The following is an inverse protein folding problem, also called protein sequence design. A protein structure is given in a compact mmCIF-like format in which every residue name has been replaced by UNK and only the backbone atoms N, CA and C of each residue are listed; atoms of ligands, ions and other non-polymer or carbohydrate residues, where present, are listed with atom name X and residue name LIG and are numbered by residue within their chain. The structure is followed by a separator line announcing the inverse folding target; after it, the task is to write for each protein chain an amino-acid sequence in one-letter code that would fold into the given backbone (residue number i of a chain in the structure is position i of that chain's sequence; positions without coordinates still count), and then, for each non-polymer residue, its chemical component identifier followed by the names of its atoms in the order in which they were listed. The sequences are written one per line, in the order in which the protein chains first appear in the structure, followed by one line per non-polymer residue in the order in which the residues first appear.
data_IF_430355935063
#
_entry.id   IF_430355935063
#
_cell.length_a   1.000
_cell.length_b   1.000
_cell.length_c   1.000
_cell.angle_alpha   90.00
_cell.angle_beta   90.00
_cell.angle_gamma   90.00
#
_symmetry.space_group_name_H-M   'P 1'
#
loop_
_entity.id
_entity.type
_entity.pdbx_description
1 polymer ?
#
# COMPACT_ATOMS: atom_id res chain seq x y z
N UNK A 1 -16.01 10.97 72.25
CA UNK A 1 -14.76 10.85 71.46
C UNK A 1 -14.83 9.95 70.01
N UNK A 2 -14.39 11.01 68.68
CA UNK A 2 -14.52 10.87 67.20
C UNK A 2 -14.06 11.37 66.80
N UNK A 3 -12.73 10.00 65.98
CA UNK A 3 -11.40 10.69 65.61
C UNK A 3 -11.89 11.18 64.14
N UNK A 4 -11.25 12.01 63.14
CA UNK A 4 -11.37 12.10 61.77
C UNK A 4 -10.19 11.70 61.30
N UNK A 5 -11.16 10.24 60.27
CA UNK A 5 -10.24 10.03 58.93
C UNK A 5 -9.67 10.78 57.91
N UNK A 6 -8.18 10.91 57.96
CA UNK A 6 -8.08 11.80 56.73
C UNK A 6 -7.77 10.24 55.42
N UNK A 7 -8.56 11.17 54.44
CA UNK A 7 -8.25 10.56 52.81
C UNK A 7 -7.02 11.08 52.25
N UNK A 8 -5.86 10.09 52.50
CA UNK A 8 -4.76 9.68 51.31
C UNK A 8 -5.39 9.64 50.23
N UNK A 9 -5.21 10.95 49.13
CA UNK A 9 -5.35 10.90 47.94
C UNK A 9 -3.88 10.40 47.74
N UNK A 10 -3.70 9.17 46.97
CA UNK A 10 -2.65 8.57 46.49
C UNK A 10 -2.85 9.18 44.69
N UNK A 11 -1.89 10.59 44.36
CA UNK A 11 -1.52 10.81 43.10
C UNK A 11 -0.37 9.81 42.50
N UNK A 12 -1.52 8.91 41.61
CA UNK A 12 -0.47 8.23 40.75
C UNK A 12 0.07 8.75 39.59
N UNK A 13 0.94 9.63 39.89
CA UNK A 13 2.07 10.19 38.88
C UNK A 13 2.38 8.89 37.70
N UNK A 14 1.31 8.91 36.09
CA UNK A 14 1.71 8.15 35.23
C UNK A 14 3.24 8.82 34.73
N UNK A 15 4.08 8.00 34.68
CA UNK A 15 5.76 8.68 34.10
C UNK A 15 5.47 8.39 32.56
N UNK A 16 5.42 9.27 32.02
CA UNK A 16 5.41 8.75 30.22
C UNK A 16 6.97 8.64 29.95
N UNK A 17 6.87 7.11 29.78
CA UNK A 17 8.08 6.57 29.56
C UNK A 17 8.09 7.31 28.02
N UNK A 18 8.65 8.33 27.60
CA UNK A 18 9.48 8.47 26.36
C UNK A 18 10.45 7.26 25.79
N UNK A 19 10.14 6.22 25.34
CA UNK A 19 10.68 5.38 24.40
C UNK A 19 11.33 6.25 22.98
N UNK A 20 12.78 6.68 24.10
CA UNK A 20 13.34 7.31 22.15
C UNK A 20 13.02 6.81 21.31
N UNK A 21 12.92 7.74 20.22
CA UNK A 21 12.77 7.39 18.75
C UNK A 21 14.51 6.73 18.53
N UNK A 22 14.36 5.68 18.91
CA UNK A 22 16.01 5.00 18.75
C UNK A 22 16.35 4.28 17.51
N UNK A 23 14.66 4.27 16.50
CA UNK A 23 15.30 3.41 15.34
C UNK A 23 15.81 4.45 14.04
N UNK A 24 15.46 5.81 13.99
CA UNK A 24 15.69 6.65 12.78
C UNK A 24 16.99 7.74 12.70
N UNK A 25 17.73 7.79 13.80
CA UNK A 25 19.20 8.35 13.58
C UNK A 25 20.11 7.66 12.24
N UNK A 26 19.69 5.94 12.07
CA UNK A 26 20.57 5.54 11.08
C UNK A 26 19.97 5.80 10.11
N UNK A 27 19.04 6.36 10.20
CA UNK A 27 18.67 7.17 8.85
C UNK A 27 18.86 8.65 8.00
N UNK A 28 19.91 9.22 9.08
CA UNK A 28 19.96 10.51 8.78
C UNK A 28 21.54 10.77 8.14
N UNK A 29 22.10 9.60 7.65
CA UNK A 29 23.33 9.56 6.67
C UNK A 29 23.05 9.64 5.93
N UNK A 30 24.21 9.65 4.57
CA UNK A 30 24.15 9.59 3.52
C UNK A 30 24.80 8.15 2.58
N UNK A 31 24.47 7.88 1.40
CA UNK A 31 24.69 6.81 0.77
C UNK A 31 23.30 5.81 0.59
N UNK A 32 24.03 4.21 0.53
CA UNK A 32 22.94 3.49 0.12
C UNK A 32 22.36 2.95 1.72
N UNK A 33 21.55 2.96 2.12
CA UNK A 33 21.20 2.28 3.21
C UNK A 33 19.61 1.33 3.22
N UNK A 34 19.82 0.01 3.94
CA UNK A 34 18.94 -1.24 4.01
C UNK A 34 18.45 -1.57 5.27
N UNK A 35 17.03 -1.70 5.21
CA UNK A 35 16.62 -2.76 6.50
C UNK A 35 15.90 -3.09 6.22
N UNK A 36 15.52 -4.50 6.97
CA UNK A 36 14.14 -5.76 7.20
C UNK A 36 12.95 -5.53 7.68
N UNK A 37 11.75 -5.46 7.02
CA UNK A 37 10.44 -5.58 7.94
C UNK A 37 9.75 -6.93 7.73
N UNK A 38 9.00 -7.16 8.38
CA UNK A 38 7.78 -8.00 8.06
C UNK A 38 7.26 -7.42 7.05
N UNK A 39 6.44 -8.94 6.17
CA UNK A 39 5.84 -8.80 5.12
C UNK A 39 4.19 -8.65 5.27
N UNK A 40 3.26 -7.77 4.24
CA UNK A 40 2.11 -8.48 4.20
C UNK A 40 1.61 -9.59 4.00
N UNK A 41 0.74 -10.20 4.85
CA UNK A 41 0.45 -12.03 4.02
C UNK A 41 0.59 -11.79 2.90
N UNK A 42 -0.12 -11.06 1.61
CA UNK A 42 -0.48 -11.14 0.74
C UNK A 42 0.09 -10.77 -0.21
N UNK A 43 1.26 -10.46 0.33
CA UNK A 43 2.46 -10.20 -0.87
C UNK A 43 3.11 -10.90 -1.49
N UNK A 44 3.22 -10.89 -3.08
CA UNK A 44 4.09 -11.94 -4.25
C UNK A 44 5.11 -11.61 -3.39
N UNK A 45 6.52 -12.75 -4.41
CA UNK A 45 8.01 -12.63 -4.40
C UNK A 45 8.21 -11.45 -5.47
N UNK A 46 8.41 -10.17 -5.00
CA UNK A 46 8.83 -8.98 -5.35
C UNK A 46 10.02 -8.92 -6.21
N UNK A 47 10.78 -9.44 -7.06
CA UNK A 47 11.93 -9.26 -7.84
C UNK A 47 11.97 -8.96 -8.72
N UNK A 48 13.15 -9.20 -9.61
CA UNK A 48 13.56 -8.10 -10.86
C UNK A 48 13.51 -9.45 -11.93
N UNK A 49 13.03 -9.31 -12.79
CA UNK A 49 12.71 -10.48 -14.20
C UNK A 49 13.41 -9.98 -15.44
N UNK A 50 13.70 -11.04 -15.85
CA UNK A 50 13.98 -10.62 -17.84
C UNK A 50 12.78 -11.28 -18.48
N UNK A 51 12.11 -10.53 -19.22
CA UNK A 51 10.83 -11.20 -20.27
C UNK A 51 11.15 -11.57 -21.35
N UNK A 52 11.05 -12.66 -21.66
CA UNK A 52 11.49 -13.26 -23.08
C UNK A 52 10.70 -14.38 -23.78
N UNK A 53 9.79 -13.73 -24.67
CA UNK A 53 8.47 -14.48 -25.16
C UNK A 53 7.58 -15.67 -24.33
N UNK A 54 6.76 -14.43 -23.11
CA UNK A 54 6.38 -15.96 -22.07
C UNK A 54 7.28 -15.95 -21.32
N UNK A 55 7.94 -16.31 -21.11
CA UNK A 55 9.21 -16.49 -19.69
C UNK A 55 9.64 -15.99 -18.79
N UNK A 56 10.02 -16.03 -17.55
CA UNK A 56 10.37 -15.10 -16.85
C UNK A 56 11.17 -15.87 -15.90
N UNK A 57 12.59 -15.02 -16.48
CA UNK A 57 13.37 -15.17 -15.84
C UNK A 57 14.32 -14.20 -14.61
N UNK A 58 14.38 -14.87 -13.27
CA UNK A 58 14.77 -14.39 -12.04
C UNK A 58 16.09 -13.20 -12.65
N UNK A 59 16.44 -12.16 -11.94
CA UNK A 59 17.71 -11.59 -12.35
C UNK A 59 18.06 -10.91 -11.26
N UNK A 60 19.09 -10.34 -10.80
CA UNK A 60 19.62 -8.87 -9.89
C UNK A 60 18.64 -8.06 -9.98
N UNK A 61 18.26 -7.41 -8.85
CA UNK A 61 17.98 -6.51 -9.21
C UNK A 61 18.82 -4.96 -8.72
N UNK A 62 19.11 -3.95 -9.82
CA UNK A 62 19.69 -3.10 -10.21
C UNK A 62 19.48 -2.07 -9.00
N UNK A 63 19.96 -1.57 -8.05
CA UNK A 63 19.57 -0.46 -7.30
C UNK A 63 19.94 1.02 -7.90
N UNK A 64 21.12 1.40 -8.92
CA UNK A 64 21.07 2.08 -9.48
C UNK A 64 20.73 2.38 -10.73
N UNK A 65 20.16 1.65 -11.08
CA UNK A 65 19.08 2.12 -12.16
C UNK A 65 17.34 2.31 -11.73
N UNK A 66 16.87 3.40 -12.25
CA UNK A 66 15.30 3.93 -12.39
C UNK A 66 14.43 3.52 -12.73
N UNK A 67 15.07 1.93 -13.30
CA UNK A 67 13.97 1.40 -14.27
C UNK A 67 14.43 -0.69 -14.48
N UNK A 68 13.00 -0.90 -14.08
CA UNK A 68 13.04 -2.36 -14.65
C UNK A 68 11.83 -2.99 -14.04
N UNK A 69 10.39 -3.48 -14.52
CA UNK A 69 9.80 -4.04 -13.93
C UNK A 69 10.15 -4.91 -12.85
N UNK A 70 9.68 -4.63 -11.12
CA UNK A 70 9.32 -5.69 -10.48
C UNK A 70 8.31 -6.04 -10.13
N UNK A 71 8.08 -6.96 -10.02
CA UNK A 71 6.91 -7.78 -9.60
C UNK A 71 6.70 -9.29 -9.64
N UNK A 72 5.65 -10.30 -8.89
CA UNK A 72 5.98 -11.59 -8.97
C UNK A 72 5.90 -12.15 -10.67
N UNK A 73 6.60 -13.22 -10.94
CA UNK A 73 7.21 -14.06 -11.93
C UNK A 73 5.37 -14.49 -11.42
N UNK A 74 4.31 -15.31 -12.60
CA UNK A 74 2.89 -15.89 -12.04
C UNK A 74 3.07 -17.02 -11.57
N UNK A 75 3.97 -17.85 -10.64
CA UNK A 75 3.91 -18.74 -10.13
C UNK A 75 4.01 -18.33 -8.48
N UNK A 76 3.11 -18.90 -8.12
CA UNK A 76 3.01 -18.78 -6.48
C UNK A 76 4.31 -18.83 -6.04
N UNK A 77 5.19 -18.30 -5.70
CA UNK A 77 6.69 -18.04 -4.60
C UNK A 77 5.64 -18.54 -3.51
N UNK A 78 6.01 -18.60 -2.36
CA UNK A 78 6.03 -18.52 -1.26
C UNK A 78 5.94 -17.20 -0.68
N UNK A 79 4.91 -16.64 -0.32
CA UNK A 79 4.60 -15.28 0.16
C UNK A 79 6.25 -14.73 0.77
N UNK A 80 6.87 -14.12 0.95
CA UNK A 80 8.35 -13.56 1.32
C UNK A 80 7.58 -13.29 3.08
N UNK A 81 8.29 -13.76 3.87
CA UNK A 81 8.47 -13.12 5.38
C UNK A 81 8.71 -11.60 5.81
N UNK A 82 9.41 -11.55 5.01
CA UNK A 82 10.06 -10.43 4.94
C UNK A 82 10.74 -9.01 3.82
N UNK A 83 10.33 -7.87 3.57
CA UNK A 83 10.82 -7.05 2.92
C UNK A 83 11.71 -6.71 3.04
N UNK A 84 12.69 -6.05 2.17
CA UNK A 84 14.24 -5.29 2.31
C UNK A 84 13.52 -4.47 1.60
N UNK A 85 13.95 -3.16 2.34
CA UNK A 85 13.60 -1.49 1.90
C UNK A 85 15.05 -1.16 1.20
N UNK A 86 15.82 -0.76 0.42
CA UNK A 86 16.95 0.07 0.20
C UNK A 86 16.54 1.62 -0.11
N UNK A 87 17.01 2.65 0.48
CA UNK A 87 17.42 3.84 0.43
C UNK A 87 18.37 4.34 -0.01
N UNK A 88 18.54 5.51 -0.70
CA UNK A 88 19.54 5.95 -0.91
C UNK A 88 19.54 7.76 -0.32
N UNK A 89 20.10 8.01 0.01
CA UNK A 89 20.22 8.87 1.02
C UNK A 89 21.11 9.60 0.76
N UNK A 90 20.66 11.16 0.78
CA UNK A 90 21.39 12.65 0.92
C UNK A 90 20.34 13.41 1.88
N UNK A 91 21.51 13.71 2.57
CA UNK A 91 20.88 14.53 3.99
C UNK A 91 19.94 13.82 4.51
N UNK A 92 19.79 12.66 4.73
CA UNK A 92 18.80 11.49 5.55
C UNK A 92 17.47 11.96 4.61
N UNK A 93 17.84 12.28 3.90
CA UNK A 93 16.49 12.10 2.64
C UNK A 93 16.48 11.26 1.45
N UNK A 94 15.59 10.45 1.05
CA UNK A 94 15.74 9.45 -0.16
C UNK A 94 15.64 10.27 -0.95
N UNK A 95 16.46 10.26 -2.01
CA UNK A 95 16.94 10.80 -3.26
C UNK A 95 16.24 9.33 -4.35
N UNK A 96 16.45 7.89 -3.68
CA UNK A 96 15.91 6.96 -4.26
C UNK A 96 14.87 5.61 -3.44
N UNK A 97 14.24 4.39 -3.28
CA UNK A 97 13.85 4.04 -2.64
C UNK A 97 13.14 2.55 -3.77
N UNK A 98 13.69 1.50 -3.31
CA UNK A 98 13.05 0.26 -3.74
C UNK A 98 12.58 -0.65 -2.76
N UNK A 99 11.88 -1.37 -2.89
CA UNK A 99 11.47 -2.76 -2.03
C UNK A 99 11.07 -3.52 -2.84
N UNK A 100 11.66 -5.04 -2.22
CA UNK A 100 11.56 -5.83 -2.98
C UNK A 100 11.60 -7.06 -1.78
N UNK A 101 11.50 -8.87 -2.28
CA UNK A 101 11.72 -9.88 -1.20
C UNK A 101 13.36 -9.62 -0.48
N UNK A 102 13.23 -10.10 0.66
CA UNK A 102 14.54 -10.08 1.27
C UNK A 102 15.24 -11.04 0.49
N UNK A 103 14.89 -12.31 -0.11
CA UNK A 103 15.21 -13.18 -0.67
C UNK A 103 15.82 -12.47 -2.46
N UNK A 104 15.70 -11.56 -2.85
CA UNK A 104 16.10 -11.10 -4.02
C UNK A 104 17.46 -10.97 -4.12
N UNK A 105 18.03 -11.46 -5.20
CA UNK A 105 19.41 -10.85 -5.32
C UNK A 105 19.61 -9.48 -5.96
N UNK A 106 20.68 -8.80 -5.37
CA UNK A 106 20.62 -7.21 -5.98
C UNK A 106 22.36 -6.92 -6.11
N UNK A 107 22.22 -5.67 -7.03
CA UNK A 107 23.64 -4.87 -7.30
C UNK A 107 23.20 -3.71 -7.12
N UNK A 108 24.55 -2.94 -6.89
CA UNK A 108 24.89 -1.84 -6.68
C UNK A 108 26.25 -1.63 -7.17
N UNK A 109 26.52 -0.30 -7.04
CA UNK A 109 27.85 0.13 -7.43
C UNK A 109 28.54 0.67 -6.02
N UNK A 110 28.21 1.39 -5.44
CA UNK A 110 27.67 1.53 -4.07
C UNK A 110 27.96 0.68 -2.60
N UNK A 111 28.37 1.26 -2.08
CA UNK A 111 28.29 0.03 -0.34
C UNK A 111 26.61 0.59 0.27
N UNK A 112 26.53 -0.94 0.64
CA UNK A 112 24.84 -0.80 1.46
C UNK A 112 25.24 -1.05 3.12
N UNK A 113 24.88 -0.52 3.68
CA UNK A 113 25.13 -0.28 4.76
C UNK A 113 23.43 -0.74 5.71
N UNK A 114 23.70 -2.09 5.39
CA UNK A 114 22.39 -2.59 6.19
C UNK A 114 22.13 -3.00 7.65
N UNK A 115 21.08 -1.96 8.42
CA UNK A 115 20.59 -1.77 9.19
C UNK A 115 20.05 -2.41 9.89
N UNK A 116 19.70 -3.60 9.28
CA UNK A 116 19.59 -5.35 9.83
C UNK A 116 17.84 -5.14 10.17
N UNK A 117 17.18 -5.66 10.77
CA UNK A 117 15.39 -5.51 10.39
C UNK A 117 15.11 -4.52 11.80
N UNK A 118 14.22 -3.65 11.56
CA UNK A 118 13.56 -2.44 12.30
C UNK A 118 12.43 -2.68 12.34
N UNK A 119 11.77 -1.85 13.31
CA UNK A 119 10.09 -2.38 13.43
C UNK A 119 9.54 -1.80 12.56
N UNK A 120 8.29 -2.29 12.06
CA UNK A 120 7.69 -2.13 10.87
C UNK A 120 6.49 -0.56 11.20
N UNK A 121 6.57 -0.29 12.25
CA UNK A 121 5.80 0.94 13.34
C UNK A 121 6.50 1.78 12.89
N UNK A 122 7.80 2.02 13.14
CA UNK A 122 9.23 3.14 13.12
C UNK A 122 9.68 3.18 11.26
N UNK A 123 9.72 2.06 10.62
CA UNK A 123 9.74 2.17 9.21
C UNK A 123 8.37 2.64 8.63
N UNK A 124 7.56 2.44 8.90
CA UNK A 124 5.76 3.48 8.16
C UNK A 124 6.12 4.48 8.84
N UNK A 125 6.77 5.40 9.82
CA UNK A 125 6.92 6.32 10.60
C UNK A 125 7.61 7.21 10.14
N UNK A 126 8.92 6.72 9.46
CA UNK A 126 10.38 7.43 8.71
C UNK A 126 9.41 7.66 7.48
N UNK A 127 8.66 6.10 6.36
CA UNK A 127 8.35 6.22 5.12
C UNK A 127 7.27 7.55 4.90
N UNK A 128 6.43 7.57 5.77
CA UNK A 128 5.21 8.39 5.87
C UNK A 128 5.48 9.91 5.57
N UNK A 129 6.44 10.06 6.60
CA UNK A 129 7.00 11.90 6.69
C UNK A 129 7.84 12.19 5.59
N UNK A 130 8.33 11.22 4.90
CA UNK A 130 9.10 11.03 3.24
C UNK A 130 8.32 11.00 2.07
N UNK A 131 7.02 10.88 2.36
CA UNK A 131 5.60 11.03 1.09
C UNK A 131 5.27 12.22 1.50
N UNK A 132 5.77 13.20 2.26
CA UNK A 132 5.18 14.66 2.37
C UNK A 132 6.03 15.30 2.19
N UNK A 133 7.08 15.34 2.12
CA UNK A 133 8.56 15.50 1.94
C UNK A 133 9.24 15.59 0.41
N UNK A 134 9.02 14.37 0.10
CA UNK A 134 9.60 14.40 -1.24
C UNK A 134 8.31 13.46 -1.99
N UNK A 135 7.51 14.19 -3.11
CA UNK A 135 6.41 14.31 -3.50
C UNK A 135 6.55 13.31 -5.25
N UNK A 136 8.06 13.07 -5.40
CA UNK A 136 8.23 12.88 -6.89
C UNK A 136 8.90 11.13 -6.61
N UNK A 137 8.94 10.55 -4.96
CA UNK A 137 9.04 9.40 -4.72
C UNK A 137 7.91 9.05 -3.82
N UNK A 138 6.76 9.52 -4.17
CA UNK A 138 5.33 9.22 -3.41
C UNK A 138 4.93 7.17 -4.11
N UNK A 139 4.90 7.21 -4.99
CA UNK A 139 4.65 5.69 -5.91
C UNK A 139 5.81 4.65 -4.96
N UNK A 140 6.89 4.97 -4.84
CA UNK A 140 7.76 3.92 -4.30
C UNK A 140 7.47 3.91 -2.55
N UNK A 141 7.57 5.16 -1.98
CA UNK A 141 7.32 5.25 -0.96
C UNK A 141 5.71 3.99 -0.21
N UNK A 142 4.86 4.83 -1.00
CA UNK A 142 3.70 4.28 -1.05
C UNK A 142 3.40 2.84 -1.47
N UNK A 143 4.46 2.26 -1.83
CA UNK A 143 4.81 0.90 -2.34
C UNK A 143 5.54 0.26 -1.38
N UNK A 144 6.27 1.24 -0.79
CA UNK A 144 6.75 0.43 0.11
C UNK A 144 6.13 -0.01 1.42
N UNK A 145 5.28 1.43 2.16
CA UNK A 145 4.48 1.47 2.94
C UNK A 145 3.84 0.08 2.50
N UNK A 146 2.94 -0.32 1.59
CA UNK A 146 1.76 -1.23 1.59
C UNK A 146 2.57 -2.80 1.35
N UNK A 147 3.52 -2.61 1.29
CA UNK A 147 3.98 -4.36 1.60
C UNK A 147 4.26 -4.68 3.55
N UNK A 148 4.48 -3.73 3.76
CA UNK A 148 4.88 -3.99 5.30
C UNK A 148 3.59 -4.48 6.02
N UNK A 149 4.17 -5.21 7.17
CA UNK A 149 3.10 -5.96 7.86
C UNK A 149 2.48 -5.38 8.83
N UNK A 150 1.63 -5.53 9.55
CA UNK A 150 0.21 -4.70 10.15
C UNK A 150 -0.65 -3.64 10.04
N UNK A 151 -0.90 -3.55 10.78
CA UNK A 151 -2.30 -2.87 10.84
C UNK A 151 -2.04 -1.25 10.93
N UNK A 152 -0.71 -0.92 11.13
CA UNK A 152 -0.37 0.72 11.11
C UNK A 152 -0.01 0.89 9.80
N UNK A 153 0.24 -0.02 9.22
CA UNK A 153 1.09 0.50 7.39
C UNK A 153 -0.46 0.64 6.73
N UNK A 154 -1.72 -0.05 6.97
CA UNK A 154 -2.52 -0.08 6.47
C UNK A 154 -3.65 1.50 6.63
N UNK A 155 -3.23 1.79 7.93
CA UNK A 155 -4.04 2.82 8.51
C UNK A 155 -3.70 3.90 7.98
N UNK A 156 -2.34 4.49 7.35
CA UNK A 156 -1.52 5.25 7.34
C UNK A 156 -1.97 5.03 5.86
N UNK A 157 -1.91 4.49 4.89
CA UNK A 157 -2.59 4.05 3.73
C UNK A 157 -3.82 4.41 3.17
N UNK A 158 -4.74 3.68 4.16
CA UNK A 158 -6.29 4.74 4.12
C UNK A 158 -6.44 6.40 4.59
N UNK A 159 -5.47 6.61 5.30
CA UNK A 159 -5.85 8.33 5.75
C UNK A 159 -5.05 8.60 4.44
N UNK A 160 -4.22 8.26 3.49
CA UNK A 160 -3.42 9.06 2.36
C UNK A 160 -4.13 8.85 1.46
N UNK A 161 -5.32 8.07 1.30
CA UNK A 161 -6.18 7.70 0.41
C UNK A 161 -7.41 8.68 0.69
N UNK A 162 -7.68 8.74 1.89
CA UNK A 162 -9.01 9.90 2.20
C UNK A 162 -8.80 11.47 2.24
N UNK A 163 -7.72 11.14 3.03
CA UNK A 163 -7.80 12.47 3.52
C UNK A 163 -6.25 13.25 2.50
N UNK A 164 -5.49 12.83 2.25
CA UNK A 164 -4.02 13.85 1.66
C UNK A 164 -4.54 14.59 0.24
N UNK A 165 -3.82 15.91 0.70
CA UNK A 165 -4.59 16.91 -0.06
C UNK A 165 -3.91 17.13 -1.55
N UNK A 166 -3.15 15.97 -2.19
CA UNK A 166 -2.53 15.92 -3.41
C UNK A 166 -3.40 14.98 -3.85
N UNK A 167 -4.71 14.82 -4.90
CA UNK A 167 -5.03 14.19 -5.42
C UNK A 167 -4.64 12.90 -6.31
N UNK A 168 -3.16 13.20 -6.42
CA UNK A 168 -2.44 12.29 -7.11
C UNK A 168 -1.65 11.15 -5.73
N UNK A 169 -1.11 11.91 -4.42
CA UNK A 169 -1.29 11.01 -3.69
C UNK A 169 -2.54 9.73 -3.05
N UNK A 170 -3.74 10.29 -2.98
CA UNK A 170 -4.49 9.72 -2.98
C UNK A 170 -5.00 8.48 -3.70
N UNK A 171 -4.84 8.49 -4.96
CA UNK A 171 -5.03 7.46 -5.95
C UNK A 171 -3.75 6.51 -5.70
N UNK A 172 -2.24 6.99 -5.67
CA UNK A 172 -1.56 6.31 -5.44
C UNK A 172 -1.74 5.36 -4.11
N UNK A 173 -2.36 6.07 -3.08
CA UNK A 173 -2.06 5.43 -1.84
C UNK A 173 -3.32 4.21 -1.78
N UNK A 174 -4.65 4.65 -2.60
CA UNK A 174 -5.69 3.36 -2.96
C UNK A 174 -5.16 2.41 -3.53
N UNK A 175 -4.32 2.88 -4.75
CA UNK A 175 -3.94 1.72 -5.95
C UNK A 175 -2.89 0.58 -5.15
N UNK A 176 -1.66 1.03 -3.83
CA UNK A 176 -1.61 0.17 -3.31
C UNK A 176 -2.27 -0.66 -2.06
N UNK A 177 -3.26 -0.05 -1.63
CA UNK A 177 -4.10 -0.64 -1.09
C UNK A 177 -5.02 -1.49 -1.48
N UNK A 178 -5.27 -1.79 -3.03
CA UNK A 178 -5.89 -2.52 -3.82
C UNK A 178 -5.30 -3.95 -4.16
N UNK A 179 -3.30 -3.32 -4.20
CA UNK A 179 -2.41 -4.34 -4.87
C UNK A 179 -2.79 -5.34 -3.30
N UNK A 180 -2.49 -5.41 -2.35
CA UNK A 180 -1.68 -5.65 -1.25
C UNK A 180 -2.83 -6.22 -0.42
N UNK A 181 -3.99 -5.04 -0.31
CA UNK A 181 -5.20 -5.16 0.99
C UNK A 181 -6.36 -5.05 0.68
N UNK A 182 -6.66 -5.34 -0.64
CA UNK A 182 -7.99 -4.98 -1.24
C UNK A 182 -9.26 -5.69 -0.70
N UNK A 183 -9.34 -6.87 -0.21
CA UNK A 183 -9.81 -7.71 0.36
C UNK A 183 -10.23 -7.04 1.58
N UNK A 184 -9.07 -6.83 2.78
CA UNK A 184 -8.96 -6.57 4.11
C UNK A 184 -9.62 -4.90 4.17
N UNK A 185 -9.48 -4.04 2.73
CA UNK A 185 -9.71 -2.67 2.90
C UNK A 185 -11.21 -2.68 2.05
N UNK A 186 -12.08 -3.66 1.14
CA UNK A 186 -13.04 -3.39 0.64
C UNK A 186 -14.13 -2.19 1.30
N UNK A 187 -14.30 -2.33 2.58
CA UNK A 187 -14.90 -1.04 3.01
C UNK A 187 -14.72 0.57 2.57
N UNK A 188 -13.11 0.73 2.55
CA UNK A 188 -12.48 1.45 2.35
C UNK A 188 -12.96 2.26 0.89
N UNK A 189 -12.62 0.96 -0.11
CA UNK A 189 -12.69 0.85 -1.71
C UNK A 189 -14.41 1.56 -1.94
N UNK A 190 -15.21 0.60 -1.30
CA UNK A 190 -16.24 1.04 -2.03
C UNK A 190 -16.64 2.67 -1.28
N UNK A 191 -16.16 2.79 -0.23
CA UNK A 191 -17.03 4.06 0.55
C UNK A 191 -16.16 4.92 -0.56
N UNK A 192 -14.50 4.90 -0.93
CA UNK A 192 -14.24 6.00 -1.80
C UNK A 192 -15.10 5.82 -3.61
N UNK A 193 -15.20 4.51 -3.62
CA UNK A 193 -16.18 4.42 -5.14
C UNK A 193 -17.28 4.91 -4.98
N UNK A 194 -18.03 4.91 -4.02
CA UNK A 194 -19.57 5.80 -4.13
C UNK A 194 -19.85 6.68 -3.53
N UNK A 195 -19.04 7.48 -2.36
CA UNK A 195 -19.02 8.61 -1.80
C UNK A 195 -18.05 9.37 -1.99
N UNK A 196 -16.88 9.28 -2.29
CA UNK A 196 -16.12 10.57 -2.94
C UNK A 196 -16.87 12.27 -3.10
N UNK A 197 -16.36 12.95 -2.57
CA UNK A 197 -16.69 13.92 -3.56
C UNK A 197 -15.56 14.68 -4.67
N UNK A 198 -14.66 13.56 -4.84
CA UNK A 198 -14.17 13.72 -6.00
C UNK A 198 -14.33 12.82 -7.37
N UNK A 199 -15.07 13.22 -8.48
CA UNK A 199 -15.12 12.29 -9.06
C UNK A 199 -14.01 11.56 -9.54
N UNK A 200 -12.64 11.61 -9.80
CA UNK A 200 -11.46 11.39 -10.00
C UNK A 200 -11.22 10.06 -9.12
N UNK A 201 -11.34 10.42 -7.90
CA UNK A 201 -11.25 9.56 -6.45
C UNK A 201 -12.44 8.15 -7.21
N UNK A 202 -13.51 8.70 -7.44
CA UNK A 202 -14.81 7.74 -7.32
C UNK A 202 -14.36 6.71 -8.76
N UNK A 203 -13.62 7.49 -9.54
CA UNK A 203 -13.34 6.43 -11.25
C UNK A 203 -12.45 5.71 -10.73
N UNK A 204 -11.31 6.17 -9.96
CA UNK A 204 -10.14 5.08 -9.84
C UNK A 204 -10.15 4.26 -8.72
N UNK A 205 -10.93 4.15 -7.68
CA UNK A 205 -11.98 3.11 -6.74
C UNK A 205 -12.54 1.93 -7.88
N UNK A 206 -13.15 2.86 -8.58
CA UNK A 206 -14.22 1.72 -9.60
C UNK A 206 -13.15 0.61 -10.36
N UNK A 207 -12.29 1.62 -11.01
CA UNK A 207 -10.87 0.94 -11.37
C UNK A 207 -10.33 -0.23 -10.29
N UNK A 208 -9.88 -0.13 -9.63
CA UNK A 208 -9.07 -0.46 -8.40
C UNK A 208 -10.31 -2.05 -8.39
N UNK A 209 -11.07 -1.66 -7.79
CA UNK A 209 -12.30 -2.80 -7.84
C UNK A 209 -12.37 -3.83 -8.75
N UNK A 210 -12.15 -3.11 -10.06
CA UNK A 210 -12.35 -4.12 -11.55
C UNK A 210 -10.99 -4.89 -11.22
N UNK A 211 -10.05 -4.39 -10.44
CA UNK A 211 -8.85 -5.46 -10.62
C UNK A 211 -8.09 -5.90 -9.06
N UNK A 212 -9.22 -6.19 -7.96
CA UNK A 212 -8.93 -7.10 -7.29
C UNK A 212 -8.99 -8.84 -7.61
N UNK A 213 -7.86 -9.19 -6.99
CA UNK A 213 -8.11 -10.39 -7.26
C UNK A 213 -9.19 -10.75 -7.09
N UNK A 214 -9.89 -12.52 -7.63
CA UNK A 214 -10.29 -13.63 -7.08
C UNK A 214 -12.12 -12.92 -7.97
N UNK A 215 -12.32 -12.07 -8.58
CA UNK A 215 -13.00 -11.14 -8.76
C UNK A 215 -13.96 -10.44 -7.53
N UNK A 216 -13.18 -10.13 -6.45
CA UNK A 216 -14.16 -9.77 -5.14
C UNK A 216 -14.29 -8.24 -5.48
N UNK A 217 -14.13 -7.43 -5.90
CA UNK A 217 -15.00 -6.03 -6.53
C UNK A 217 -15.94 -6.48 -7.57
N UNK A 218 -16.43 -7.63 -7.85
CA UNK A 218 -17.55 -7.58 -9.11
C UNK A 218 -19.07 -7.11 -8.31
N UNK A 219 -19.27 -7.66 -7.36
CA UNK A 219 -20.47 -7.37 -6.89
C UNK A 219 -20.14 -5.94 -6.51
N UNK A 220 -19.53 -5.09 -6.07
CA UNK A 220 -19.14 -3.68 -5.95
C UNK A 220 -19.66 -2.61 -7.04
N UNK A 221 -19.02 -3.25 -8.62
CA UNK A 221 -19.16 -2.99 -9.46
C UNK A 221 -20.83 -3.11 -9.89
N UNK A 222 -21.50 -4.22 -9.73
CA UNK A 222 -22.62 -4.40 -10.47
C UNK A 222 -23.71 -3.77 -9.46
N UNK A 223 -23.50 -3.75 -8.25
CA UNK A 223 -24.20 -2.64 -7.04
C UNK A 223 -24.70 -1.20 -7.64
N UNK A 224 -22.86 -0.69 -8.56
CA UNK A 224 -22.77 0.73 -8.64
C UNK A 224 -23.83 1.07 -10.28
N UNK A 225 -23.90 -0.41 -11.03
CA UNK A 225 -24.32 -0.05 -12.02
C UNK A 225 -25.75 -0.21 -11.77
N UNK A 226 -26.67 -1.04 -10.94
CA UNK A 226 -27.44 -1.51 -11.32
C UNK A 226 -28.18 -0.66 -10.35
N UNK A 227 -27.82 0.08 -9.45
CA UNK A 227 -28.94 1.59 -8.93
C UNK A 227 -28.46 2.82 -9.47
N UNK A 228 -29.87 3.32 -9.91
CA UNK A 228 -30.20 4.32 -10.68
C UNK A 228 -29.72 6.15 -9.40
N UNK A 229 -29.36 5.52 -8.35
CA UNK A 229 -29.12 6.82 -7.20
C UNK A 229 -27.88 7.06 -7.54
N UNK A 230 -26.57 6.14 -8.28
CA UNK A 230 -25.24 6.67 -8.37
C UNK A 230 -25.23 7.83 -9.76
N UNK A 231 -23.82 8.48 -9.79
CA UNK A 231 -24.04 9.42 -10.95
C UNK A 231 -24.11 8.64 -11.97
N UNK A 232 -24.53 9.23 -13.58
CA UNK A 232 -24.67 8.63 -14.41
C UNK A 232 -22.92 8.01 -15.01
N UNK A 233 -21.76 9.25 -14.58
CA UNK A 233 -20.38 9.07 -15.06
C UNK A 233 -19.74 7.51 -14.09
N UNK A 234 -20.04 7.33 -12.99
CA UNK A 234 -19.94 5.84 -11.65
C UNK A 234 -20.79 5.19 -12.68
N UNK A 235 -21.61 4.81 -12.79
CA UNK A 235 -22.39 4.07 -13.49
C UNK A 235 -21.67 3.63 -14.93
N UNK A 236 -21.57 4.57 -15.57
CA UNK A 236 -20.94 4.11 -16.90
C UNK A 236 -19.58 3.34 -16.63
N UNK A 237 -18.55 4.14 -15.74
CA UNK A 237 -17.30 4.17 -15.66
C UNK A 237 -17.58 1.93 -15.04
N UNK A 238 -18.52 2.10 -13.75
CA UNK A 238 -18.47 0.99 -13.45
C UNK A 238 -18.95 -0.26 -14.27
N UNK A 239 -20.03 0.00 -15.43
CA UNK A 239 -19.90 -1.06 -16.93
C UNK A 239 -19.15 -1.24 -17.74
N UNK A 240 -18.28 -0.07 -17.90
CA UNK A 240 -16.89 -0.10 -18.78
C UNK A 240 -16.06 -1.40 -17.78
N UNK A 241 -15.84 -1.57 -16.81
CA UNK A 241 -15.36 -2.20 -16.28
C UNK A 241 -15.55 -3.89 -15.87
N UNK A 242 -16.59 -4.19 -15.33
CA UNK A 242 -17.77 -4.56 -15.34
C UNK A 242 -17.57 -5.88 -16.50
N UNK A 243 -18.01 -4.88 -18.29
CA UNK A 243 -18.15 -5.40 -19.48
C UNK A 243 -16.04 -6.29 -19.49
N UNK A 244 -15.30 -5.93 -19.05
CA UNK A 244 -14.20 -6.29 -19.44
C UNK A 244 -13.84 -7.36 -18.16
N UNK A 245 -14.80 -7.43 -17.26
CA UNK A 245 -14.31 -8.36 -16.49
C UNK A 245 -14.62 -9.98 -17.12
N UNK A 246 -13.88 -11.30 -16.89
CA UNK A 246 -14.36 -12.30 -17.08
C UNK A 246 -15.19 -13.02 -16.26
N UNK A 247 -15.94 -11.97 -15.37
CA UNK A 247 -16.55 -12.88 -14.65
C UNK A 247 -17.54 -13.28 -14.90
N UNK A 248 -18.58 -14.73 -14.64
CA UNK A 248 -19.70 -15.11 -15.08
C UNK A 248 -20.94 -14.47 -14.33
N UNK A 249 -20.63 -13.88 -13.52
CA UNK A 249 -21.68 -13.01 -12.88
C UNK A 249 -22.15 -11.63 -13.44
N UNK A 250 -20.47 -11.15 -13.86
CA UNK A 250 -20.94 -9.84 -14.77
C UNK A 250 -21.56 -10.10 -15.83
N UNK A 251 -21.32 -11.15 -16.59
CA UNK A 251 -21.92 -11.35 -18.06
C UNK A 251 -23.66 -11.52 -17.21
N UNK A 252 -23.73 -12.44 -16.31
CA UNK A 252 -24.75 -12.97 -16.02
C UNK A 252 -26.01 -11.30 -15.66
N UNK A 253 -25.44 -10.74 -15.10
CA UNK A 253 -25.78 -9.36 -14.37
C UNK A 253 -26.32 -8.21 -16.12
N UNK A 254 -25.01 -8.18 -16.71
CA UNK A 254 -25.43 -7.65 -18.12
C UNK A 254 -26.16 -8.25 -19.12
N UNK A 255 -26.42 -9.19 -19.18
CA UNK A 255 -27.53 -9.86 -20.24
C UNK A 255 -29.08 -9.95 -19.45
N UNK A 256 -29.00 -9.95 -18.27
CA UNK A 256 -30.04 -9.03 -18.06
C UNK A 256 -30.65 -7.60 -17.82
N UNK A 257 -29.64 -7.13 -17.33
CA UNK A 257 -29.64 -5.72 -17.94
C UNK A 257 -30.01 -5.08 -19.37
N UNK A 258 -29.91 -5.87 -20.28
CA UNK A 258 -30.17 -5.43 -21.58
C UNK A 258 -31.27 -6.22 -21.88
N UNK A 259 -32.13 -7.42 -21.50
CA UNK A 259 -33.06 -7.62 -21.66
C UNK A 259 -34.55 -7.69 -20.80
N UNK A 260 -34.07 -6.65 -19.82
CA UNK A 260 -35.12 -5.82 -19.47
C UNK A 260 -35.43 -4.44 -19.78
N UNK A 261 -36.65 -4.35 -20.39
CA UNK A 261 -37.58 -3.19 -21.09
C UNK A 261 -37.79 -2.21 -20.09
#
# INVERSE_FOLDING_TARGET
MRRPYACAVVVLTLLAVSVPAVGLDMLSGDGWRSWRVAAVGNVGDLCCYDWNAGNATRKPCDLDRRSGGYGSAGTPAAAPETMQIYALLDGGKPVRVHTFSASCPVTSTGEIDDLGRIDETDSVAWLQRQVSEEPVLNGQLLAAISVHGGDYSRDVLVRFAEQHESLQTRKDALFWLGQFRGAETMPTLERIAYDDPDGGMRQHALFILSQLPNEAGIDSLIAVVGNRDFRYEDRKNALFWLAQSNSDRALEFLAALLSSD
#
